data_IF_972058594042
#
_entry.id   IF_972058594042
#
_cell.length_a   1.000
_cell.length_b   1.000
_cell.length_c   1.000
_cell.angle_alpha   90.00
_cell.angle_beta   90.00
_cell.angle_gamma   90.00
#
_symmetry.space_group_name_H-M   'P 1'
#
loop_
_entity.id
_entity.type
_entity.pdbx_description
1 polymer ?
#
# COMPACT_ATOMS: atom_id res chain seq x y z
N UNK A 1 19.99 -12.56 9.70
CA UNK A 1 19.09 -11.81 9.43
C UNK A 1 19.28 -11.30 8.21
N UNK A 2 18.37 -11.53 6.84
CA UNK A 2 18.66 -11.21 5.37
C UNK A 2 18.69 -9.61 5.30
N UNK A 3 18.00 -8.69 6.53
CA UNK A 3 17.92 -7.07 6.36
C UNK A 3 18.73 -6.58 7.92
N UNK A 4 19.83 -7.44 8.67
CA UNK A 4 20.44 -6.94 9.51
C UNK A 4 21.05 -5.30 9.54
N UNK A 5 22.42 -4.75 10.14
CA UNK A 5 23.07 -4.29 9.88
C UNK A 5 23.67 -3.19 9.01
N UNK A 6 22.83 -3.77 7.29
CA UNK A 6 23.89 -3.37 6.24
C UNK A 6 22.90 -1.49 5.67
N UNK A 7 23.18 -1.20 4.82
CA UNK A 7 22.81 0.26 4.43
C UNK A 7 21.69 -0.17 3.82
N UNK A 8 21.04 1.55 3.89
CA UNK A 8 20.28 1.22 2.48
C UNK A 8 20.31 0.77 1.48
N UNK A 9 21.60 0.99 0.98
CA UNK A 9 22.39 0.40 0.06
C UNK A 9 22.59 -0.84 -0.63
N UNK A 10 22.28 -1.98 0.65
CA UNK A 10 22.47 -3.17 0.73
C UNK A 10 21.07 -3.76 0.81
N UNK A 11 19.95 -2.74 1.46
CA UNK A 11 18.59 -3.38 1.66
C UNK A 11 17.38 -2.99 0.40
N UNK A 12 18.01 -2.52 -0.35
CA UNK A 12 17.01 -1.38 -1.53
C UNK A 12 16.88 -2.91 -2.73
N UNK A 13 18.35 -3.58 -2.77
CA UNK A 13 18.82 -4.46 -4.19
C UNK A 13 17.74 -5.64 -3.56
N UNK A 14 17.73 -5.75 -2.58
CA UNK A 14 17.02 -7.17 -1.74
C UNK A 14 15.40 -6.80 -2.19
N UNK A 15 15.22 -5.51 -2.15
CA UNK A 15 13.81 -5.25 -1.80
C UNK A 15 13.42 -5.55 -3.84
N UNK A 16 14.05 -4.87 -4.44
CA UNK A 16 14.01 -5.18 -5.64
C UNK A 16 13.88 -6.11 -6.68
N UNK A 17 15.01 -7.31 -5.82
CA UNK A 17 15.20 -8.11 -6.44
C UNK A 17 15.35 -9.35 -5.54
N UNK A 18 14.05 -10.05 -5.02
CA UNK A 18 14.12 -10.88 -3.67
C UNK A 18 14.51 -12.21 -4.09
N UNK A 19 14.07 -12.77 -5.14
CA UNK A 19 14.15 -14.15 -5.74
C UNK A 19 16.00 -14.36 -5.91
N UNK A 20 16.01 -12.84 -6.37
CA UNK A 20 17.86 -13.42 -6.87
C UNK A 20 18.86 -13.60 -5.72
N UNK A 21 18.18 -12.44 -4.49
CA UNK A 21 19.61 -12.20 -4.22
C UNK A 21 18.97 -12.66 -2.53
N UNK A 22 17.84 -13.13 -2.15
CA UNK A 22 17.16 -13.00 -0.63
C UNK A 22 16.69 -14.60 -1.09
N UNK A 23 16.44 -15.46 -2.10
CA UNK A 23 15.51 -16.62 -2.06
C UNK A 23 14.29 -16.71 -1.94
N UNK A 24 13.61 -15.51 -2.01
CA UNK A 24 11.94 -15.48 -2.47
C UNK A 24 11.17 -16.18 -3.37
N UNK A 25 10.68 -17.26 -3.27
CA UNK A 25 10.22 -17.55 -4.52
C UNK A 25 9.35 -16.98 -5.50
N UNK A 26 9.62 -16.90 -6.76
CA UNK A 26 9.21 -16.38 -7.71
C UNK A 26 7.86 -15.35 -7.97
N UNK A 27 7.04 -16.31 -7.43
CA UNK A 27 5.71 -16.63 -7.44
C UNK A 27 4.86 -15.46 -6.63
N UNK A 28 6.34 -15.08 -5.06
CA UNK A 28 5.92 -14.21 -4.37
C UNK A 28 6.69 -13.10 -4.38
N UNK A 29 7.59 -13.03 -5.07
CA UNK A 29 8.80 -11.67 -5.21
C UNK A 29 7.90 -10.39 -4.98
N UNK A 30 6.74 -10.45 -6.28
CA UNK A 30 5.76 -9.19 -5.72
C UNK A 30 4.89 -8.64 -4.61
N UNK A 31 4.40 -9.85 -4.42
CA UNK A 31 3.91 -9.64 -2.63
C UNK A 31 4.76 -9.36 -1.83
N UNK A 32 5.94 -9.64 -1.58
CA UNK A 32 6.96 -9.69 -0.79
C UNK A 32 6.99 -7.93 -1.20
N UNK A 33 7.57 -7.39 -2.18
CA UNK A 33 7.44 -6.38 -2.39
C UNK A 33 6.69 -5.00 -1.82
N UNK A 34 5.29 -5.55 -2.25
CA UNK A 34 4.15 -4.71 -1.47
C UNK A 34 4.46 -4.80 0.08
N UNK A 35 4.83 -6.11 0.44
CA UNK A 35 4.67 -6.45 1.83
C UNK A 35 5.52 -5.08 2.48
N UNK A 36 7.25 -5.20 2.23
CA UNK A 36 7.61 -4.08 2.65
C UNK A 36 7.71 -2.90 2.74
N UNK A 37 6.97 -2.58 0.99
CA UNK A 37 6.21 -1.08 0.59
C UNK A 37 5.54 -0.44 1.90
N UNK A 38 4.36 -1.45 2.18
CA UNK A 38 3.65 -1.10 3.10
C UNK A 38 4.18 -0.86 4.48
N UNK A 39 5.14 -1.94 4.81
CA UNK A 39 5.68 -1.52 6.21
C UNK A 39 6.93 -0.54 6.29
N UNK A 40 7.73 -0.32 5.11
CA UNK A 40 8.22 1.45 4.81
C UNK A 40 7.24 2.42 4.81
N UNK A 41 6.25 2.51 4.33
CA UNK A 41 5.18 3.81 4.42
C UNK A 41 4.76 3.62 5.96
N UNK A 42 3.76 2.95 6.50
CA UNK A 42 3.27 3.03 7.60
C UNK A 42 4.67 3.39 8.74
N UNK A 43 5.61 2.22 9.06
CA UNK A 43 6.90 2.87 9.52
C UNK A 43 6.95 4.18 9.49
N UNK A 44 7.47 5.07 8.48
CA UNK A 44 7.77 6.44 8.12
C UNK A 44 6.25 7.35 8.69
N UNK A 45 5.41 7.22 8.74
CA UNK A 45 3.87 7.86 8.92
C UNK A 45 3.89 7.47 10.64
N UNK A 46 4.37 6.35 11.25
CA UNK A 46 4.46 6.24 12.57
C UNK A 46 5.81 7.48 13.20
N UNK A 47 6.92 7.45 12.93
CA UNK A 47 8.31 8.26 13.18
C UNK A 47 7.30 9.89 12.60
N UNK A 48 6.60 10.09 12.01
CA UNK A 48 6.52 11.41 11.82
C UNK A 48 5.53 12.03 13.00
N UNK A 49 4.64 10.63 13.04
CA UNK A 49 3.55 11.46 13.96
C UNK A 49 4.34 11.28 15.61
N UNK A 50 5.64 10.55 15.70
CA UNK A 50 6.08 10.50 17.40
C UNK A 50 6.72 11.75 16.77
N UNK A 51 7.68 11.82 16.02
CA UNK A 51 8.59 13.34 16.09
C UNK A 51 7.88 14.70 15.88
N UNK A 52 6.90 14.69 15.27
CA UNK A 52 5.82 16.39 15.10
C UNK A 52 4.82 16.19 15.97
N UNK A 53 4.35 15.16 16.70
CA UNK A 53 3.08 14.75 17.61
C UNK A 53 3.84 14.59 18.80
N UNK A 54 4.33 13.91 19.45
CA UNK A 54 4.79 13.09 19.98
C UNK A 54 4.16 11.33 20.14
N UNK A 55 3.25 11.68 19.53
CA UNK A 55 2.73 10.36 19.51
C UNK A 55 3.22 8.81 19.39
N UNK A 56 3.22 7.89 20.65
CA UNK A 56 3.96 7.04 20.40
C UNK A 56 3.12 5.91 19.38
N UNK A 57 3.44 5.19 18.85
CA UNK A 57 3.14 3.66 18.16
C UNK A 57 3.26 2.47 18.68
N UNK A 58 2.27 1.91 18.73
CA UNK A 58 2.24 0.19 19.43
C UNK A 58 3.43 -0.50 17.97
N UNK A 59 4.17 -1.22 18.56
CA UNK A 59 4.88 -2.07 16.93
C UNK A 59 3.90 -3.24 16.93
N UNK A 60 2.81 -3.43 17.63
CA UNK A 60 1.78 -4.59 17.60
C UNK A 60 0.88 -4.43 16.56
N UNK A 61 0.68 -3.16 16.78
CA UNK A 61 -0.89 -2.86 15.94
C UNK A 61 0.05 -2.20 14.24
N UNK A 62 1.53 -1.73 14.72
CA UNK A 62 1.60 -1.42 13.31
C UNK A 62 2.32 -2.82 12.65
N UNK A 63 2.50 -3.68 13.13
CA UNK A 63 2.62 -5.04 12.47
C UNK A 63 1.01 -6.03 11.65
N UNK A 64 0.66 -5.45 12.96
CA UNK A 64 -1.32 -5.85 12.07
C UNK A 64 -1.76 -5.18 10.98
N UNK A 65 -1.47 -3.30 10.98
CA UNK A 65 -2.19 -3.03 10.13
C UNK A 65 -1.19 -3.04 8.70
N UNK A 66 0.37 -3.42 8.71
CA UNK A 66 1.26 -3.83 7.44
C UNK A 66 0.45 -4.97 6.84
N UNK A 67 0.52 -5.89 7.83
CA UNK A 67 -0.62 -7.60 7.50
C UNK A 67 -1.76 -7.09 6.82
N UNK A 68 -2.22 -6.36 7.15
CA UNK A 68 -3.89 -6.29 7.15
C UNK A 68 -3.89 -5.48 5.65
N UNK A 69 -2.95 -4.19 4.91
CA UNK A 69 -3.02 -3.68 4.22
C UNK A 69 -2.33 -4.39 3.08
N UNK A 70 -1.53 -5.61 3.64
CA UNK A 70 -0.45 -6.43 2.86
C UNK A 70 -1.71 -7.50 1.87
N UNK A 71 -2.57 -7.81 2.90
CA UNK A 71 -3.78 -8.86 2.56
C UNK A 71 -4.64 -8.17 1.88
N UNK A 72 -5.23 -7.03 2.10
CA UNK A 72 -6.09 -6.23 1.14
C UNK A 72 -5.63 -6.11 -0.15
N UNK A 73 -4.08 -5.87 0.08
CA UNK A 73 -3.64 -5.42 -1.75
C UNK A 73 -3.31 -7.16 -2.43
N UNK A 74 -3.25 -8.36 -1.41
CA UNK A 74 -3.14 -9.38 -2.80
C UNK A 74 -4.54 -9.80 -2.33
N UNK A 75 -5.88 -9.41 -2.15
CA UNK A 75 -7.02 -9.77 -2.01
C UNK A 75 -7.57 -9.08 -3.41
N UNK A 76 -7.09 -7.61 -3.76
CA UNK A 76 -7.49 -6.80 -4.67
C UNK A 76 -6.58 -6.95 -5.96
N UNK A 77 -5.48 -7.98 -5.95
CA UNK A 77 -4.46 -8.19 -7.30
C UNK A 77 -5.25 -9.59 -7.78
N UNK A 78 -5.84 -10.07 -7.04
CA UNK A 78 -6.65 -11.40 -7.35
C UNK A 78 -8.06 -11.29 -7.84
N UNK A 79 -8.66 -10.18 -7.60
CA UNK A 79 -10.09 -10.23 -7.83
C UNK A 79 -9.98 -9.62 -9.53
N UNK A 80 -8.46 -8.27 -9.42
CA UNK A 80 -8.28 -8.16 -10.82
C UNK A 80 -7.87 -8.98 -11.80
N UNK A 81 -7.22 -9.98 -11.67
CA UNK A 81 -7.14 -10.93 -12.24
C UNK A 81 -8.20 -11.45 -13.30
N UNK A 82 -9.42 -11.66 -12.80
CA UNK A 82 -10.83 -11.93 -13.19
C UNK A 82 -10.56 -11.02 -14.48
N UNK A 83 -10.85 -11.28 -15.78
CA UNK A 83 -11.56 -9.91 -16.50
C UNK A 83 -12.49 -9.74 -16.45
N UNK A 84 -12.94 -9.33 -15.87
CA UNK A 84 -14.15 -8.40 -15.20
C UNK A 84 -14.06 -7.45 -16.32
N UNK A 85 -15.07 -7.86 -17.55
CA UNK A 85 -15.19 -6.56 -18.68
C UNK A 85 -14.33 -5.17 -18.22
N UNK A 86 -13.72 -4.87 -18.74
CA UNK A 86 -13.35 -3.53 -18.43
C UNK A 86 -14.10 -2.69 -18.82
N UNK A 87 -14.96 -2.34 -17.84
CA UNK A 87 -16.13 -0.90 -18.24
C UNK A 87 -15.57 0.30 -19.08
N UNK A 88 -15.05 0.39 -20.25
CA UNK A 88 -14.57 0.99 -21.36
C UNK A 88 -15.47 2.75 -20.33
N UNK A 89 -14.89 3.37 -19.86
CA UNK A 89 -15.46 4.92 -20.02
C UNK A 89 -16.29 4.80 -20.78
N UNK A 90 -18.28 5.12 -20.11
CA UNK A 90 -18.77 5.49 -21.36
C UNK A 90 -19.33 6.87 -20.35
N UNK A 91 -19.57 7.71 -21.86
CA UNK A 91 -19.81 9.09 -21.19
C UNK A 91 -21.23 8.83 -20.90
N UNK A 92 -21.35 9.74 -19.91
CA UNK A 92 -22.83 9.94 -19.21
C UNK A 92 -23.51 10.29 -20.42
N UNK A 93 -25.04 9.85 -19.66
CA UNK A 93 -26.15 10.08 -20.86
C UNK A 93 -26.63 11.72 -21.33
N UNK A 94 -26.88 12.87 -22.54
CA UNK A 94 -27.79 13.97 -22.65
C UNK A 94 -28.61 14.00 -20.86
N UNK A 95 -28.04 15.47 -20.89
CA UNK A 95 -28.58 15.70 -18.84
C UNK A 95 -28.07 14.93 -18.16
N UNK A 96 -27.33 14.26 -17.57
CA UNK A 96 -26.53 13.80 -17.31
C UNK A 96 -25.45 14.26 -16.43
N UNK A 97 -25.01 14.86 -15.36
CA UNK A 97 -23.70 14.77 -14.90
C UNK A 97 -23.25 13.96 -14.25
N UNK A 98 -21.90 13.55 -14.82
CA UNK A 98 -21.36 12.23 -13.92
C UNK A 98 -20.03 13.02 -12.82
N UNK A 99 -20.40 12.63 -11.73
CA UNK A 99 -19.62 13.37 -10.60
C UNK A 99 -18.48 12.42 -9.93
N UNK A 100 -17.49 12.36 -10.17
CA UNK A 100 -16.15 11.47 -9.35
C UNK A 100 -16.28 12.38 -8.18
N UNK A 101 -16.09 10.97 -7.17
CA UNK A 101 -15.76 11.55 -5.92
C UNK A 101 -14.47 10.92 -5.13
N UNK A 102 -13.89 11.26 -4.50
CA UNK A 102 -12.43 10.94 -3.88
C UNK A 102 -13.22 11.22 -2.39
N UNK A 103 -12.51 9.93 -1.59
CA UNK A 103 -13.01 10.61 -0.25
C UNK A 103 -11.38 10.04 0.40
N UNK A 104 -10.79 11.09 1.45
CA UNK A 104 -9.51 10.80 2.05
C UNK A 104 -10.60 10.49 3.89
N UNK A 105 -10.57 9.55 3.93
CA UNK A 105 -10.35 9.44 5.96
C UNK A 105 -10.09 9.36 6.81
N UNK A 106 -10.05 9.84 7.54
CA UNK A 106 -8.73 9.58 8.90
C UNK A 106 -8.90 10.06 9.83
N UNK A 107 -8.78 9.63 11.14
CA UNK A 107 -9.41 9.31 12.61
C UNK A 107 -10.44 10.57 12.89
N UNK A 108 -10.14 12.06 13.21
CA UNK A 108 -10.74 12.84 13.04
C UNK A 108 -11.55 13.36 12.14
N UNK A 109 -11.17 13.74 10.72
CA UNK A 109 -12.16 14.05 9.41
C UNK A 109 -11.91 13.00 8.92
N UNK A 110 -13.30 13.59 7.51
CA UNK A 110 -12.97 13.06 6.09
C UNK A 110 -12.73 14.40 5.19
N UNK A 111 -11.95 14.22 4.42
CA UNK A 111 -11.92 14.81 3.20
C UNK A 111 -12.38 14.53 1.57
N UNK A 112 -13.43 15.02 1.11
CA UNK A 112 -13.75 14.76 -0.46
C UNK A 112 -13.41 15.88 -1.57
N UNK A 113 -12.61 15.35 -2.35
CA UNK A 113 -12.51 15.39 -3.63
C UNK A 113 -13.40 15.39 -4.57
N UNK A 114 -13.66 16.54 -5.38
CA UNK A 114 -14.79 16.36 -6.41
C UNK A 114 -14.34 16.96 -7.61
N UNK A 115 -14.32 16.31 -8.49
CA UNK A 115 -14.45 16.31 -10.30
C UNK A 115 -15.55 16.42 -11.31
N UNK A 116 -16.36 17.22 -11.23
CA UNK A 116 -17.73 17.69 -12.49
C UNK A 116 -17.07 18.22 -13.71
#
# INVERSE_FOLDING_TARGET
MAFGDGSVVNWVPKILHPHQLIGIPLEHQHLFQIFVANAMDLLWAAINQLVYKGKRCNVRELAHRVHRLSWEHKAAWQNQLQPNQLKAWKHPPANIIKVNVDVAIIESYAGIAVIA
#
